data_IF_376296098881
#
_entry.id   IF_376296098881
#
_cell.length_a   1.000
_cell.length_b   1.000
_cell.length_c   1.000
_cell.angle_alpha   90.00
_cell.angle_beta   90.00
_cell.angle_gamma   90.00
#
_symmetry.space_group_name_H-M   'P 1'
#
loop_
_entity.id
_entity.type
_entity.pdbx_description
1 polymer ?
#
# COMPACT_ATOMS: atom_id res chain seq x y z
N UNK A 1 -8.37 27.93 18.05
CA UNK A 1 -7.80 27.57 16.91
C UNK A 1 -6.83 27.08 16.97
N UNK A 2 -6.29 25.69 17.42
CA UNK A 2 -5.42 24.72 17.74
C UNK A 2 -4.58 25.11 16.67
N UNK A 3 -3.39 25.18 16.82
CA UNK A 3 -2.60 25.19 15.39
C UNK A 3 -1.84 23.58 15.85
N UNK A 4 -2.09 22.84 14.77
CA UNK A 4 -1.48 21.35 15.18
C UNK A 4 -0.10 21.49 14.43
N UNK A 5 0.99 20.72 15.70
CA UNK A 5 2.29 21.12 15.29
C UNK A 5 2.60 20.73 14.69
N UNK A 6 3.32 21.69 13.20
CA UNK A 6 4.13 22.00 12.63
C UNK A 6 5.15 20.89 12.91
N UNK A 7 5.69 19.70 12.63
CA UNK A 7 6.35 18.90 12.48
C UNK A 7 7.27 18.70 11.83
N UNK A 8 8.57 19.15 11.62
CA UNK A 8 9.28 19.67 10.63
C UNK A 8 9.63 18.35 9.69
N UNK A 9 9.40 18.42 8.46
CA UNK A 9 9.69 17.42 7.51
C UNK A 9 11.25 16.90 7.75
N UNK A 10 11.29 15.19 7.26
CA UNK A 10 12.89 15.33 7.35
C UNK A 10 13.59 15.47 5.76
N UNK A 11 13.05 15.54 5.20
CA UNK A 11 13.40 15.80 3.21
C UNK A 11 12.19 16.37 2.59
N UNK A 12 12.33 17.00 1.48
CA UNK A 12 11.62 17.48 0.61
C UNK A 12 11.99 16.67 -0.66
N UNK A 13 11.47 16.20 -1.41
CA UNK A 13 11.28 15.60 -2.34
C UNK A 13 9.89 16.14 -3.22
N UNK A 14 10.61 16.74 -4.23
CA UNK A 14 9.92 17.55 -5.61
C UNK A 14 8.75 18.54 -4.39
N UNK A 15 7.71 18.22 -4.93
CA UNK A 15 6.72 19.08 -4.21
C UNK A 15 5.98 18.72 -2.97
N UNK A 16 6.43 17.78 -2.40
CA UNK A 16 5.73 16.41 -1.27
C UNK A 16 7.26 16.95 0.15
N UNK A 17 6.82 16.88 1.30
CA UNK A 17 7.18 16.52 2.37
C UNK A 17 7.18 15.46 3.22
N UNK A 18 8.50 14.61 3.51
CA UNK A 18 8.51 13.76 3.48
C UNK A 18 8.60 13.83 5.29
N UNK A 19 8.14 13.26 6.22
CA UNK A 19 7.83 13.05 7.16
C UNK A 19 8.51 11.73 8.05
N UNK A 20 8.13 11.07 9.29
CA UNK A 20 8.31 9.72 10.26
C UNK A 20 7.76 8.77 9.03
N UNK A 21 8.97 7.87 8.97
CA UNK A 21 7.84 6.47 8.92
C UNK A 21 6.63 5.69 9.99
N UNK A 22 5.92 5.43 9.19
CA UNK A 22 4.70 4.48 9.53
C UNK A 22 4.49 3.68 9.79
N UNK A 23 5.56 3.03 8.24
CA UNK A 23 5.65 1.14 8.31
C UNK A 23 6.85 0.83 7.78
N UNK A 24 7.10 -0.02 7.94
CA UNK A 24 7.81 -0.78 7.11
C UNK A 24 8.10 -2.39 6.60
N UNK A 25 8.54 -2.39 5.20
CA UNK A 25 8.56 -3.59 4.67
C UNK A 25 9.82 -4.39 3.99
N UNK A 26 10.00 -5.53 3.19
CA UNK A 26 11.00 -6.21 2.95
C UNK A 26 11.90 -5.21 1.94
N UNK A 27 10.89 -4.36 0.78
CA UNK A 27 11.90 -3.76 0.29
C UNK A 27 11.74 -2.18 0.05
N UNK A 28 10.77 -1.93 0.72
CA UNK A 28 10.14 -0.02 0.70
C UNK A 28 10.17 0.05 2.50
N UNK A 29 10.11 1.49 2.66
CA UNK A 29 9.66 1.74 3.44
C UNK A 29 8.74 2.66 3.68
N UNK A 30 7.71 3.12 4.06
CA UNK A 30 6.62 3.65 3.89
C UNK A 30 6.08 5.35 4.92
N UNK A 31 6.38 6.27 4.77
CA UNK A 31 6.63 7.68 5.33
C UNK A 31 5.20 8.34 5.66
N UNK A 32 4.58 9.03 6.25
CA UNK A 32 3.69 10.32 6.50
C UNK A 32 4.10 11.16 5.75
N UNK A 33 3.38 11.60 4.56
CA UNK A 33 4.08 13.09 3.77
C UNK A 33 3.26 13.91 3.97
N UNK A 34 3.66 15.23 3.22
CA UNK A 34 2.26 15.86 2.93
C UNK A 34 2.53 16.65 1.13
N UNK A 35 1.73 16.50 0.91
CA UNK A 35 1.63 17.10 -0.53
C UNK A 35 1.98 18.67 -0.55
N UNK A 36 2.82 19.68 -1.07
CA UNK A 36 2.58 21.00 -1.07
C UNK A 36 2.56 21.77 -1.93
N UNK A 37 1.46 22.69 -1.81
CA UNK A 37 0.36 23.16 -3.29
C UNK A 37 0.93 24.87 -3.01
N UNK A 38 0.00 25.37 -4.14
CA UNK A 38 0.18 27.27 -4.33
C UNK A 38 -0.68 27.71 -2.79
N UNK A 39 -0.50 28.54 -2.64
CA UNK A 39 -1.37 29.57 -1.39
C UNK A 39 -1.55 28.97 -0.05
N UNK A 40 -0.59 28.19 0.11
CA UNK A 40 -0.16 27.58 1.59
C UNK A 40 -1.42 25.74 1.32
N UNK A 41 -1.97 25.85 0.49
CA UNK A 41 -2.53 24.08 0.44
C UNK A 41 -1.39 23.04 0.81
N UNK A 42 -1.89 22.63 1.04
CA UNK A 42 -1.21 20.81 1.71
C UNK A 42 -2.54 19.92 1.78
N UNK A 43 -2.28 18.67 1.58
CA UNK A 43 -3.04 17.36 1.70
C UNK A 43 -1.81 16.53 2.50
N UNK A 44 -2.42 15.67 3.33
CA UNK A 44 -1.39 14.39 3.97
C UNK A 44 -1.85 13.48 2.55
N UNK A 45 -0.86 12.83 2.75
CA UNK A 45 -0.31 11.42 1.86
C UNK A 45 0.61 10.52 2.27
N UNK A 46 0.51 9.28 2.19
CA UNK A 46 1.25 8.06 2.35
C UNK A 46 2.43 7.96 1.01
N UNK A 47 3.89 8.41 1.35
CA UNK A 47 5.28 7.79 0.78
C UNK A 47 5.71 6.43 0.54
N UNK A 48 5.80 6.08 0.05
CA UNK A 48 6.45 4.54 -0.14
C UNK A 48 8.00 4.80 -0.40
N UNK A 49 9.15 4.63 -0.12
CA UNK A 49 10.51 4.88 -0.81
C UNK A 49 10.63 3.70 -0.60
N UNK A 50 11.37 3.22 -1.99
CA UNK A 50 12.21 1.96 -2.12
C UNK A 50 13.66 2.13 -1.41
N UNK A 51 13.70 0.76 -0.83
CA UNK A 51 15.20 1.01 -0.14
C UNK A 51 16.72 0.76 -0.93
N UNK A 52 17.29 1.52 -0.46
CA UNK A 52 18.95 1.71 -1.26
C UNK A 52 19.49 0.70 -1.61
N UNK A 53 19.26 0.20 -1.09
CA UNK A 53 20.02 -1.64 -2.10
C UNK A 53 19.17 -2.07 -3.15
N UNK A 54 18.09 -2.37 -3.27
CA UNK A 54 17.22 -2.35 -4.28
C UNK A 54 17.13 -1.58 -5.55
N UNK A 55 17.30 -0.07 -4.94
CA UNK A 55 17.17 0.99 -6.23
C UNK A 55 18.36 0.54 -7.20
N UNK A 56 19.33 -0.17 -6.95
CA UNK A 56 20.57 -0.35 -7.94
C UNK A 56 20.33 -1.18 -8.87
N UNK A 57 19.06 -2.20 -8.58
CA UNK A 57 18.97 -3.35 -9.23
C UNK A 57 17.19 -3.23 -10.23
N UNK A 58 17.85 -3.29 -11.44
CA UNK A 58 16.71 -2.53 -12.10
C UNK A 58 15.58 -3.54 -12.52
N UNK A 59 15.56 -4.79 -12.30
CA UNK A 59 14.42 -5.67 -12.43
C UNK A 59 13.58 -5.17 -11.07
N UNK A 60 14.47 -4.88 -9.34
CA UNK A 60 13.40 -4.22 -8.07
C UNK A 60 13.14 -2.38 -8.53
N UNK A 61 13.44 -2.25 -9.29
CA UNK A 61 13.01 -0.81 -10.01
C UNK A 61 12.16 -0.97 -10.64
N UNK A 62 12.01 -1.92 -11.91
CA UNK A 62 10.59 -1.83 -12.73
C UNK A 62 9.99 -2.30 -11.80
N UNK A 63 10.07 -3.35 -11.25
CA UNK A 63 8.89 -4.41 -10.39
C UNK A 63 7.95 -2.78 -9.25
N UNK A 64 8.70 -2.28 -9.04
CA UNK A 64 8.21 -0.86 -7.97
C UNK A 64 7.46 0.02 -8.87
N UNK A 65 8.15 0.30 -10.14
CA UNK A 65 7.21 1.50 -10.96
C UNK A 65 6.41 0.78 -11.70
N UNK A 66 5.97 -0.52 -11.90
CA UNK A 66 4.92 -1.72 -12.36
C UNK A 66 3.68 -1.32 -11.71
N UNK A 67 4.35 -2.00 -10.02
CA UNK A 67 3.74 -1.76 -8.78
C UNK A 67 2.66 -0.44 -8.76
N UNK A 68 2.97 0.74 -9.14
CA UNK A 68 2.82 2.15 -9.19
C UNK A 68 1.81 2.02 -10.34
N UNK A 69 2.16 1.81 -11.69
CA UNK A 69 1.51 2.13 -12.93
C UNK A 69 0.27 1.47 -12.84
N UNK A 70 0.14 -0.20 -12.11
CA UNK A 70 -1.09 -0.89 -12.10
C UNK A 70 -2.19 -0.01 -11.02
N UNK A 71 -1.66 0.26 -9.71
CA UNK A 71 -2.11 0.49 -8.91
C UNK A 71 -3.03 2.04 -9.31
N UNK A 72 -2.13 3.23 -10.12
CA UNK A 72 -3.13 4.06 -10.67
C UNK A 72 -3.65 3.84 -11.63
N UNK A 73 -4.13 2.98 -12.25
CA UNK A 73 -5.46 2.59 -13.22
C UNK A 73 -6.68 2.51 -12.53
N UNK A 74 -6.54 1.83 -10.97
CA UNK A 74 -7.78 1.48 -10.13
C UNK A 74 -8.06 2.50 -9.71
N UNK A 75 -9.58 2.65 -9.63
CA UNK A 75 -10.45 4.22 -9.38
C UNK A 75 -11.27 3.31 -8.46
N UNK A 76 -11.42 3.06 -7.29
CA UNK A 76 -12.15 2.48 -6.29
C UNK A 76 -12.33 2.67 -4.95
N UNK A 77 -13.00 3.43 -4.23
CA UNK A 77 -13.30 3.50 -2.84
C UNK A 77 -12.38 2.88 -1.60
N UNK A 78 -12.73 1.53 -1.92
CA UNK A 78 -11.60 0.33 -1.35
C UNK A 78 -10.73 -0.15 -1.89
N UNK A 79 -9.48 1.39 -2.58
CA UNK A 79 -8.44 0.53 -2.80
C UNK A 79 -7.75 1.74 -3.03
N UNK A 80 -6.49 2.31 -2.40
CA UNK A 80 -5.47 2.73 -1.78
C UNK A 80 -5.27 3.68 -3.26
N UNK A 81 -5.56 4.90 -3.96
CA UNK A 81 -5.09 5.54 -4.82
C UNK A 81 -3.66 5.62 -4.94
N UNK A 82 -3.12 5.30 -5.96
CA UNK A 82 -1.27 5.84 -6.48
C UNK A 82 -1.70 7.18 -7.36
N UNK A 83 -1.07 8.21 -6.25
CA UNK A 83 -1.28 9.66 -6.32
C UNK A 83 0.21 10.42 -7.60
N UNK A 84 0.83 9.61 -7.32
CA UNK A 84 2.17 10.19 -8.28
C UNK A 84 3.78 9.29 -7.90
N UNK A 85 4.44 9.44 -8.94
CA UNK A 85 5.57 8.65 -9.04
C UNK A 85 7.06 9.80 -8.73
N UNK A 86 7.78 9.53 -7.91
CA UNK A 86 9.00 10.80 -7.47
C UNK A 86 10.29 9.80 -8.05
N UNK A 87 11.06 10.77 -8.83
CA UNK A 87 12.37 9.85 -8.54
C UNK A 87 13.57 10.96 -8.58
N UNK A 88 14.26 11.22 -7.40
CA UNK A 88 15.11 12.07 -7.28
C UNK A 88 16.18 11.33 -6.71
N UNK A 89 18.08 12.12 -6.93
CA UNK A 89 18.74 11.82 -6.32
C UNK A 89 18.96 10.31 -6.48
N UNK A 90 18.93 9.49 -7.84
CA UNK A 90 18.31 7.47 -7.65
C UNK A 90 18.10 6.95 -6.41
N UNK A 91 17.04 7.71 -5.85
CA UNK A 91 15.84 7.14 -4.97
C UNK A 91 14.48 6.86 -5.90
N UNK A 92 13.65 6.21 -5.92
CA UNK A 92 12.03 5.84 -6.14
C UNK A 92 11.11 6.10 -4.88
N UNK A 93 10.68 6.72 -5.46
CA UNK A 93 9.19 6.92 -4.23
C UNK A 93 7.73 6.67 -4.70
N UNK A 94 6.87 6.25 -4.64
CA UNK A 94 5.35 6.28 -4.78
C UNK A 94 4.70 7.30 -4.15
N UNK A 95 3.86 8.05 -3.79
CA UNK A 95 3.31 8.56 -3.62
C UNK A 95 1.18 7.82 -3.61
N UNK A 96 0.70 8.58 -2.41
CA UNK A 96 -0.57 7.40 -2.48
C UNK A 96 -1.14 8.16 -1.73
N UNK A 97 -2.71 7.87 -1.20
CA UNK A 97 -3.49 8.31 -0.27
C UNK A 97 -3.29 8.18 0.92
N UNK A 98 -2.85 8.94 2.09
CA UNK A 98 -3.00 8.38 3.28
C UNK A 98 -4.31 7.67 3.84
N UNK A 99 -4.32 6.75 4.27
CA UNK A 99 -5.24 6.29 4.89
C UNK A 99 -5.04 6.27 6.55
N UNK A 100 -6.15 7.10 7.14
CA UNK A 100 -6.28 7.33 8.92
C UNK A 100 -6.62 6.25 9.60
N UNK A 101 -5.97 5.27 9.63
CA UNK A 101 -6.75 3.90 10.41
C UNK A 101 -5.56 3.05 10.79
N UNK A 102 -5.87 1.55 10.88
CA UNK A 102 -4.52 1.10 11.17
C UNK A 102 -4.66 -0.63 10.08
N UNK A 103 -3.80 -1.22 10.41
CA UNK A 103 -3.58 -2.58 9.11
C UNK A 103 -4.40 -3.63 9.86
N UNK A 104 -5.29 -4.26 9.41
CA UNK A 104 -5.84 -5.67 9.48
C UNK A 104 -5.33 -6.24 10.70
N UNK A 105 -3.96 -6.99 10.26
CA UNK A 105 -2.98 -7.55 10.88
C UNK A 105 -2.87 -6.71 11.70
N UNK A 106 -2.47 -5.65 12.02
CA UNK A 106 -2.10 -4.71 14.02
C UNK A 106 -3.25 -5.05 14.52
N UNK A 107 -4.84 -5.00 13.97
CA UNK A 107 -5.99 -4.95 14.61
C UNK A 107 -6.45 -6.36 15.28
N UNK A 108 -5.59 -7.39 14.16
CA UNK A 108 -5.87 -8.79 14.65
C UNK A 108 -4.93 -8.96 15.81
N UNK A 109 -3.98 -8.34 16.34
CA UNK A 109 -2.87 -8.60 16.71
C UNK A 109 -3.54 -8.19 18.06
N UNK A 110 -3.46 -7.20 18.58
CA UNK A 110 -4.33 -6.17 19.15
C UNK A 110 -5.19 -7.08 19.43
N UNK A 111 -6.07 -6.95 18.99
CA UNK A 111 -7.50 -8.19 19.79
C UNK A 111 -7.00 -9.42 20.21
N UNK A 112 -6.50 -9.81 19.36
CA UNK A 112 -5.51 -11.46 20.53
C UNK A 112 -5.01 -11.29 20.94
N UNK A 113 -4.18 -9.86 21.76
CA UNK A 113 -3.31 -9.43 22.72
C UNK A 113 -3.88 -8.92 24.06
N UNK A 114 -5.57 -8.86 23.58
CA UNK A 114 -6.38 -8.63 24.63
C UNK A 114 -7.62 -10.16 25.05
N UNK A 115 -7.38 -10.93 24.39
CA UNK A 115 -7.65 -12.35 24.52
C UNK A 115 -9.21 -11.97 23.75
N UNK A 116 -9.04 -10.90 22.80
CA UNK A 116 -10.46 -10.64 22.03
C UNK A 116 -10.94 -11.30 20.71
N UNK A 117 -11.97 -11.04 19.85
CA UNK A 117 -11.79 -11.19 18.87
C UNK A 117 -12.68 -10.11 17.58
N UNK A 118 -12.25 -10.21 16.75
CA UNK A 118 -13.01 -8.80 15.66
C UNK A 118 -13.92 -9.47 15.33
N UNK A 119 -14.97 -8.82 16.02
CA UNK A 119 -16.45 -9.44 16.10
C UNK A 119 -16.88 -9.70 14.37
N UNK A 120 -17.63 -10.47 13.85
CA UNK A 120 -18.31 -11.25 12.82
C UNK A 120 -18.97 -10.36 11.65
N UNK A 121 -19.67 -9.42 12.49
CA UNK A 121 -20.25 -8.51 11.44
C UNK A 121 -19.32 -6.96 10.98
N UNK A 122 -18.41 -6.62 11.61
CA UNK A 122 -17.01 -5.97 11.13
C UNK A 122 -16.05 -6.76 10.51
N UNK A 123 -15.96 -7.58 10.66
CA UNK A 123 -15.20 -8.67 10.08
C UNK A 123 -16.11 -8.80 8.44
N UNK A 124 -17.40 -9.16 8.24
CA UNK A 124 -18.60 -9.19 6.94
C UNK A 124 -17.98 -8.53 6.36
N UNK A 125 -18.34 -7.14 6.97
CA UNK A 125 -18.37 -5.39 6.50
C UNK A 125 -16.97 -5.24 5.85
N UNK A 126 -16.40 -5.39 6.47
CA UNK A 126 -14.66 -5.28 6.39
C UNK A 126 -14.50 -6.20 4.75
N UNK A 127 -14.50 -7.25 4.77
CA UNK A 127 -13.93 -8.51 3.78
C UNK A 127 -14.87 -8.61 2.47
N UNK A 128 -16.46 -7.40 2.27
CA UNK A 128 -17.66 -7.05 1.84
C UNK A 128 -16.33 -5.72 0.73
N UNK A 129 -16.05 -5.06 1.61
CA UNK A 129 -15.54 -3.37 1.27
C UNK A 129 -13.88 -4.09 0.56
N UNK A 130 -13.62 -4.66 1.10
CA UNK A 130 -11.85 -5.88 0.10
C UNK A 130 -12.48 -6.67 -1.35
N UNK A 131 -13.63 -6.69 -1.13
CA UNK A 131 -13.96 -7.69 -2.37
C UNK A 131 -14.58 -6.94 -3.17
N UNK A 132 -15.13 -5.52 -3.02
CA UNK A 132 -15.69 -4.59 -3.99
C UNK A 132 -14.52 -3.69 -4.63
N UNK A 133 -13.07 -3.66 -3.17
CA UNK A 133 -11.90 -3.07 -3.83
C UNK A 133 -11.17 -4.17 -5.18
N UNK A 134 -11.22 -5.28 -4.73
CA UNK A 134 -10.86 -6.59 -5.68
C UNK A 134 -11.73 -6.23 -6.78
N UNK A 135 -12.86 -6.26 -6.84
CA UNK A 135 -13.59 -6.45 -8.24
C UNK A 135 -13.14 -5.45 -9.20
N UNK A 136 -13.10 -3.87 -8.21
CA UNK A 136 -12.85 -2.80 -9.29
C UNK A 136 -11.37 -2.96 -9.49
N UNK A 137 -10.74 -3.63 -9.10
CA UNK A 137 -9.20 -3.85 -9.81
C UNK A 137 -9.59 -4.74 -10.72
N UNK A 138 -9.97 -6.05 -10.79
CA UNK A 138 -10.63 -7.05 -12.04
C UNK A 138 -11.48 -6.13 -13.25
N UNK A 139 -12.25 -5.26 -12.97
CA UNK A 139 -12.69 -4.54 -13.67
C UNK A 139 -12.15 -3.39 -14.64
N UNK A 140 -10.47 -2.47 -13.86
CA UNK A 140 -10.18 -1.81 -14.43
C UNK A 140 -9.44 -2.26 -15.94
N UNK A 141 -9.97 -1.14 -16.41
CA UNK A 141 -9.69 -1.18 -17.93
C UNK A 141 -8.92 0.09 -18.23
N UNK A 142 -7.91 -0.18 -19.38
CA UNK A 142 -6.74 1.17 -19.85
C UNK A 142 -7.70 2.36 -20.63
N UNK A 143 -6.48 2.94 -21.57
CA UNK A 143 -7.43 4.21 -21.73
C UNK A 143 -8.29 4.11 -23.09
N UNK A 144 -7.86 2.52 -23.70
CA UNK A 144 -8.51 2.75 -25.01
C UNK A 144 -9.68 1.43 -24.62
N UNK A 145 -10.21 1.35 -23.69
CA UNK A 145 -11.32 0.63 -22.87
C UNK A 145 -11.31 -1.02 -22.71
N UNK A 146 -9.92 -1.39 -23.27
CA UNK A 146 -9.55 -2.56 -23.04
C UNK A 146 -9.45 -3.38 -21.52
N UNK A 147 -9.37 -4.74 -21.07
CA UNK A 147 -8.91 -4.84 -19.64
C UNK A 147 -8.24 -4.93 -19.37
N UNK A 148 -7.46 -4.70 -18.11
CA UNK A 148 -5.95 -4.68 -17.62
C UNK A 148 -5.86 -6.16 -16.96
N UNK A 149 -6.63 -6.95 -16.69
CA UNK A 149 -6.27 -8.05 -16.30
C UNK A 149 -5.70 -8.32 -14.69
N UNK A 150 -5.86 -7.31 -14.03
CA UNK A 150 -5.31 -6.97 -12.74
C UNK A 150 -5.56 -7.75 -11.71
N UNK A 151 -4.47 -8.50 -10.99
CA UNK A 151 -4.96 -9.76 -10.04
C UNK A 151 -3.90 -8.88 -9.09
N UNK A 152 -4.29 -9.47 -7.62
CA UNK A 152 -3.64 -8.39 -6.64
C UNK A 152 -2.59 -9.08 -6.11
N UNK A 153 -2.83 -10.65 -6.37
CA UNK A 153 -1.67 -11.82 -5.76
C UNK A 153 -0.89 -11.42 -4.81
N UNK A 154 -1.31 -10.64 -3.30
CA UNK A 154 -0.59 -10.86 -1.96
C UNK A 154 -2.13 -9.82 -1.44
N UNK A 155 -2.95 -10.97 -1.21
CA UNK A 155 -4.07 -10.17 0.00
C UNK A 155 -3.24 -10.99 0.93
N UNK A 156 -3.68 -10.13 1.68
CA UNK A 156 -3.06 -10.62 3.57
C UNK A 156 -3.71 -9.76 4.00
N UNK A 157 -3.86 -9.79 5.39
CA UNK A 157 -4.16 -8.86 6.07
C UNK A 157 -3.15 -7.32 6.50
N UNK A 158 -1.88 -7.34 6.05
CA UNK A 158 -1.03 -6.62 6.08
C UNK A 158 -1.38 -5.43 4.61
N UNK A 159 -2.09 -5.80 3.89
CA UNK A 159 -2.21 -5.19 2.64
C UNK A 159 -3.77 -4.78 2.51
N UNK A 160 -4.63 -5.06 3.87
CA UNK A 160 -5.56 -4.15 4.09
C UNK A 160 -5.77 -3.40 4.96
N UNK A 161 -6.06 -2.01 4.96
CA UNK A 161 -6.03 -0.92 5.82
C UNK A 161 -7.88 -0.75 6.50
N UNK A 162 -7.89 -0.73 7.39
CA UNK A 162 -9.32 -0.17 8.14
C UNK A 162 -9.20 1.88 8.75
N UNK A 163 -9.94 2.24 7.98
CA UNK A 163 -9.88 3.41 7.51
C UNK A 163 -10.89 4.12 8.99
N UNK A 164 -10.53 5.17 10.05
CA UNK A 164 -11.16 5.61 11.11
C UNK A 164 -12.93 5.63 11.12
N UNK A 165 -13.35 5.62 9.90
CA UNK A 165 -14.52 5.45 9.40
C UNK A 165 -15.28 4.05 9.08
N UNK A 166 -14.16 3.15 9.60
CA UNK A 166 -15.02 1.85 9.06
C UNK A 166 -14.75 1.07 7.84
N UNK A 167 -14.10 1.94 6.84
CA UNK A 167 -14.13 1.53 5.28
C UNK A 167 -12.59 0.81 5.51
N UNK A 168 -13.11 -0.82 4.60
CA UNK A 168 -11.71 -1.59 4.39
C UNK A 168 -11.47 -0.95 3.28
N UNK A 169 -9.80 -0.75 2.93
CA UNK A 169 -9.09 -0.66 1.49
C UNK A 169 -8.41 -1.52 1.44
N UNK A 170 -7.87 -1.82 0.10
CA UNK A 170 -6.71 -2.71 -0.34
C UNK A 170 -5.63 -1.93 -0.60
N UNK A 171 -4.31 -2.07 -0.53
CA UNK A 171 -2.91 -1.68 -0.71
C UNK A 171 -2.47 -2.96 -1.57
N UNK A 172 -0.88 -2.31 -1.92
CA UNK A 172 -0.10 -2.57 -2.77
C UNK A 172 -0.43 -4.02 -3.24
N UNK A 173 -0.78 -3.85 -4.65
CA UNK A 173 -1.16 -4.66 -5.41
C UNK A 173 0.18 -5.69 -6.27
N UNK A 174 0.65 -6.73 -5.88
CA UNK A 174 1.50 -7.71 -5.73
C UNK A 174 2.06 -7.75 -7.39
N UNK A 175 2.26 -6.49 -8.27
CA UNK A 175 2.72 -7.20 -9.65
C UNK A 175 3.92 -7.57 -9.71
N UNK A 176 5.18 -7.40 -8.78
CA UNK A 176 6.34 -8.05 -8.42
C UNK A 176 6.37 -9.49 -8.33
N UNK A 177 5.29 -9.74 -8.05
CA UNK A 177 4.86 -11.82 -7.76
C UNK A 177 4.88 -12.03 -9.13
N UNK A 178 4.18 -11.55 -10.11
CA UNK A 178 4.07 -11.89 -11.73
C UNK A 178 5.30 -12.66 -11.97
N UNK A 179 6.25 -11.98 -11.89
CA UNK A 179 8.04 -12.78 -12.83
C UNK A 179 8.64 -13.80 -11.75
N UNK A 180 7.93 -14.44 -10.81
CA UNK A 180 8.23 -16.02 -10.96
C UNK A 180 9.45 -16.36 -9.93
N UNK A 181 9.98 -15.07 -8.68
CA UNK A 181 10.74 -14.93 -7.92
C UNK A 181 10.15 -14.73 -6.91
N UNK A 182 9.64 -16.22 -5.91
CA UNK A 182 9.60 -16.42 -4.33
C UNK A 182 11.00 -15.73 -4.06
N UNK A 183 11.15 -14.38 -3.67
CA UNK A 183 12.52 -13.99 -3.16
C UNK A 183 12.09 -14.41 -1.75
N UNK A 184 13.24 -15.11 -0.97
CA UNK A 184 13.21 -15.70 0.08
C UNK A 184 13.68 -14.61 1.04
N UNK A 185 12.29 -13.72 1.29
CA UNK A 185 12.04 -12.90 2.63
C UNK A 185 12.43 -13.54 4.15
N UNK A 186 13.62 -13.38 4.85
CA UNK A 186 13.70 -13.94 6.05
C UNK A 186 12.75 -14.81 6.28
N UNK A 187 13.12 -16.43 6.59
CA UNK A 187 12.13 -16.97 7.06
C UNK A 187 11.15 -16.98 7.84
N UNK A 188 10.81 -16.19 8.88
CA UNK A 188 9.33 -15.83 9.33
C UNK A 188 8.30 -15.15 8.82
N UNK A 189 8.82 -14.32 7.98
CA UNK A 189 8.19 -13.75 7.15
C UNK A 189 7.22 -14.53 6.13
N UNK A 190 7.59 -15.48 5.47
CA UNK A 190 7.24 -16.42 4.36
C UNK A 190 6.01 -17.13 4.98
N UNK A 191 6.34 -17.87 6.12
CA UNK A 191 5.35 -19.10 7.01
C UNK A 191 4.34 -18.29 7.16
N UNK A 192 4.21 -16.65 7.46
CA UNK A 192 2.94 -15.71 7.87
C UNK A 192 1.90 -15.40 6.44
N UNK A 193 2.73 -15.41 5.08
CA UNK A 193 1.81 -15.56 3.83
C UNK A 193 1.63 -16.66 3.51
N UNK A 194 2.33 -17.17 3.72
CA UNK A 194 1.89 -18.86 3.12
C UNK A 194 0.40 -19.29 3.19
N UNK A 195 0.17 -19.04 5.17
CA UNK A 195 -1.69 -19.32 5.21
C UNK A 195 -2.56 -18.29 4.25
N UNK A 196 -2.18 -17.38 3.46
CA UNK A 196 -3.47 -16.61 2.88
C UNK A 196 -2.81 -16.67 1.36
N UNK A 197 -2.22 -17.33 0.48
CA UNK A 197 -1.54 -17.75 -0.89
C UNK A 197 -2.89 -19.27 -1.45
N UNK A 198 -3.11 -18.94 -2.20
CA UNK A 198 -3.84 -19.43 -3.36
C UNK A 198 -3.42 -20.46 -3.48
N UNK A 199 -3.47 -22.12 -3.19
CA UNK A 199 -2.59 -23.68 -3.36
C UNK A 199 -2.00 -23.34 -4.79
N UNK A 200 -2.31 -22.45 -5.98
CA UNK A 200 -1.89 -22.30 -7.43
C UNK A 200 -0.41 -21.52 -7.71
N UNK A 201 -0.88 -20.65 -6.33
CA UNK A 201 0.64 -19.89 -6.36
C UNK A 201 1.74 -20.12 -5.54
N UNK A 202 1.43 -21.92 -5.02
CA UNK A 202 2.89 -22.63 -4.60
C UNK A 202 2.83 -23.44 -5.06
N UNK A 203 2.62 -23.82 -6.90
CA UNK A 203 3.42 -24.33 -7.86
C UNK A 203 3.94 -23.79 -8.71
#
# INVERSE_FOLDING_TARGET
MTESPTVEPIRIIGRYALHQEIAAGGMATVHLGRLLGPAGFSRTVAIKRLHAQFAKDPEFVSMFLDEARVAARIRHPNVVSTLDVVALDGELFIVMDYVEGESLARLIRVAKGRGEWVPIKNSIALMTNVLYGLHGAHEAKGERGEPLGIVHRDISPQNILLDIDGSGRVVDFGVAKAVGRLQTTRDGQLKGKLSYMAPEQLK
#
